data_IF_704432519301
#
_entry.id   IF_704432519301
#
_cell.length_a   1.000
_cell.length_b   1.000
_cell.length_c   1.000
_cell.angle_alpha   90.00
_cell.angle_beta   90.00
_cell.angle_gamma   90.00
#
_symmetry.space_group_name_H-M   'P 1'
#
loop_
_entity.id
_entity.type
_entity.pdbx_description
1 polymer ?
#
# COMPACT_ATOMS: atom_id res chain seq x y z
N UNK A 1 6.72 8.47 14.97
CA UNK A 1 6.37 10.16 15.38
C UNK A 1 5.33 10.27 17.02
N UNK A 2 5.29 9.70 17.48
CA UNK A 2 4.31 9.88 18.79
C UNK A 2 5.25 9.67 19.87
N UNK A 3 6.31 9.11 19.97
CA UNK A 3 7.08 8.38 20.84
C UNK A 3 6.15 7.47 21.92
N UNK A 4 5.43 6.55 21.43
CA UNK A 4 4.99 5.47 21.52
C UNK A 4 4.72 4.04 20.42
N UNK A 5 5.25 3.37 21.41
CA UNK A 5 4.89 1.60 20.78
C UNK A 5 3.52 1.57 19.74
N UNK A 6 3.09 1.34 18.93
CA UNK A 6 2.22 0.25 18.47
C UNK A 6 2.11 -0.72 18.00
N UNK A 7 1.92 -2.06 17.94
CA UNK A 7 1.54 -3.37 17.55
C UNK A 7 0.68 -3.48 16.05
N UNK A 8 -0.01 -4.60 15.66
CA UNK A 8 -0.91 -4.99 14.94
C UNK A 8 -2.26 -4.60 15.54
N UNK A 9 -2.31 -3.91 16.12
CA UNK A 9 -3.62 -3.46 16.64
C UNK A 9 -4.05 -2.37 17.01
N UNK A 10 -5.20 -1.65 16.29
CA UNK A 10 -5.20 -0.03 16.57
C UNK A 10 -5.37 0.28 18.06
N UNK A 11 -3.87 1.10 18.62
CA UNK A 11 -4.26 1.31 19.92
C UNK A 11 -4.51 3.20 19.58
N UNK A 12 -5.20 3.28 20.99
CA UNK A 12 -4.87 5.13 20.90
C UNK A 12 -3.70 5.73 21.02
N UNK A 13 -4.12 6.83 20.55
CA UNK A 13 -3.09 7.71 20.58
C UNK A 13 -2.66 8.74 21.76
N UNK A 14 -1.59 8.39 22.23
CA UNK A 14 -1.51 9.82 23.60
C UNK A 14 -1.19 10.63 23.40
N UNK A 15 -2.18 11.78 23.75
CA UNK A 15 -2.37 13.31 23.33
C UNK A 15 -3.39 13.15 22.38
N UNK A 16 -4.11 12.48 22.03
CA UNK A 16 -5.43 12.65 20.42
C UNK A 16 -6.35 12.43 21.15
N UNK A 17 -7.48 12.62 21.05
CA UNK A 17 -8.85 12.01 21.20
C UNK A 17 -9.19 11.59 19.64
N UNK A 18 -9.69 10.39 19.99
CA UNK A 18 -10.29 10.17 18.66
C UNK A 18 -9.39 9.49 17.29
N UNK A 19 -7.77 9.64 17.92
CA UNK A 19 -7.21 9.03 16.99
C UNK A 19 -6.34 7.91 17.50
N UNK A 20 -6.45 6.94 16.73
CA UNK A 20 -5.64 5.70 16.72
C UNK A 20 -4.78 5.07 15.98
N UNK A 21 -3.69 4.67 16.05
CA UNK A 21 -2.54 4.06 15.30
C UNK A 21 -2.48 2.61 16.09
N UNK A 22 -1.87 1.94 14.38
CA UNK A 22 -1.41 0.50 14.86
C UNK A 22 -0.12 0.46 13.40
N UNK A 23 1.13 -0.45 14.09
CA UNK A 23 2.15 -0.80 13.09
C UNK A 23 2.35 -2.19 13.17
N UNK A 24 1.65 -2.29 11.05
CA UNK A 24 2.13 -3.56 10.73
C UNK A 24 3.74 -3.64 10.40
N UNK A 25 4.22 -4.83 10.94
CA UNK A 25 5.58 -5.32 10.99
C UNK A 25 5.41 -6.33 9.45
N UNK A 26 5.86 -5.97 8.54
CA UNK A 26 5.73 -6.66 7.50
C UNK A 26 6.54 -7.85 7.44
N UNK A 27 7.77 -8.47 8.40
CA UNK A 27 8.07 -9.65 8.69
C UNK A 27 7.36 -10.42 9.54
N UNK A 28 6.95 -10.14 10.13
CA UNK A 28 5.61 -10.89 11.47
C UNK A 28 4.68 -10.66 9.76
N UNK A 29 4.08 -10.13 9.52
CA UNK A 29 3.01 -10.78 8.35
C UNK A 29 3.49 -11.84 7.87
N UNK A 30 3.98 -11.81 7.09
CA UNK A 30 5.06 -12.57 6.12
C UNK A 30 5.16 -14.05 6.79
N UNK A 31 5.68 -14.10 7.80
CA UNK A 31 5.80 -15.39 8.71
C UNK A 31 4.16 -16.10 8.99
N UNK A 32 3.29 -15.17 9.23
CA UNK A 32 2.01 -15.11 10.06
C UNK A 32 1.09 -15.70 8.19
N UNK A 33 1.33 -15.00 7.45
CA UNK A 33 0.73 -15.32 6.24
C UNK A 33 1.12 -16.83 5.75
N UNK A 34 2.78 -17.31 5.90
CA UNK A 34 3.09 -18.38 5.68
C UNK A 34 3.21 -19.74 6.39
N UNK A 35 2.88 -19.46 7.48
CA UNK A 35 2.25 -20.65 8.81
C UNK A 35 0.95 -20.63 8.20
N UNK A 36 0.20 -19.61 8.06
CA UNK A 36 -1.64 -19.69 7.93
C UNK A 36 -1.56 -20.67 6.59
N UNK A 37 -0.83 -20.27 5.32
CA UNK A 37 -0.54 -21.30 3.90
C UNK A 37 -0.13 -22.80 4.27
N UNK A 38 0.75 -22.78 5.19
CA UNK A 38 1.19 -24.17 5.52
C UNK A 38 0.57 -24.81 6.20
N UNK A 39 -0.53 -24.66 7.47
CA UNK A 39 -1.16 -24.63 8.03
C UNK A 39 -2.51 -25.72 6.76
N UNK A 40 -3.45 -24.66 5.92
CA UNK A 40 -3.95 -24.69 4.90
C UNK A 40 -3.87 -25.87 4.02
N UNK A 41 -2.48 -25.76 3.37
CA UNK A 41 -2.07 -27.04 2.61
C UNK A 41 -1.83 -28.27 3.57
N UNK A 42 -1.47 -28.47 4.62
CA UNK A 42 -1.47 -29.27 5.45
C UNK A 42 -2.86 -30.36 5.33
N UNK A 43 -3.94 -29.92 5.39
CA UNK A 43 -5.08 -30.36 5.60
C UNK A 43 -5.19 -30.58 4.00
N UNK A 44 -4.51 -30.81 3.07
CA UNK A 44 -4.86 -31.26 1.75
C UNK A 44 -4.57 -31.72 0.90
N UNK A 45 -2.84 -31.75 1.58
CA UNK A 45 -1.62 -32.24 0.73
C UNK A 45 -0.61 -33.21 1.35
N UNK A 46 -0.28 -34.16 1.04
CA UNK A 46 0.87 -35.19 1.99
C UNK A 46 2.00 -34.29 2.76
N UNK A 47 2.22 -35.03 3.65
CA UNK A 47 3.80 -33.95 4.65
C UNK A 47 4.97 -34.19 3.79
N UNK A 48 5.11 -34.93 3.00
CA UNK A 48 5.89 -35.26 1.58
C UNK A 48 6.09 -33.19 0.82
N UNK A 49 4.67 -33.86 0.41
CA UNK A 49 4.55 -32.11 -0.84
C UNK A 49 4.47 -30.99 0.34
N UNK A 50 3.80 -31.01 1.17
CA UNK A 50 3.66 -29.78 2.71
C UNK A 50 5.34 -28.94 2.63
N UNK A 51 6.26 -30.15 3.25
CA UNK A 51 7.59 -30.00 3.07
C UNK A 51 8.34 -29.29 1.85
N UNK A 52 8.14 -29.97 1.09
CA UNK A 52 8.70 -29.45 -0.89
C UNK A 52 8.16 -28.11 -0.86
N UNK A 53 7.17 -27.71 -0.67
CA UNK A 53 6.23 -26.84 -0.95
C UNK A 53 6.68 -25.97 0.03
N UNK A 54 6.52 -25.98 1.23
CA UNK A 54 7.18 -25.14 1.99
C UNK A 54 8.34 -24.35 2.16
N UNK A 55 9.49 -25.55 1.86
CA UNK A 55 11.16 -25.35 1.14
C UNK A 55 11.22 -24.26 0.29
N UNK A 56 10.28 -24.72 -0.96
CA UNK A 56 10.22 -23.70 -1.95
C UNK A 56 9.89 -22.06 -1.80
N UNK A 57 8.53 -22.07 -0.54
CA UNK A 57 8.52 -20.81 -0.02
C UNK A 57 9.36 -20.15 0.72
N UNK A 58 10.23 -20.72 1.31
CA UNK A 58 10.93 -20.36 2.75
C UNK A 58 12.25 -19.71 1.74
N UNK A 59 12.87 -20.76 0.93
CA UNK A 59 13.76 -20.07 -0.53
C UNK A 59 13.02 -19.05 -0.93
N UNK A 60 11.49 -18.32 -1.11
CA UNK A 60 11.06 -17.19 -1.59
C UNK A 60 11.26 -16.69 -0.65
N UNK A 61 11.35 -16.70 0.84
CA UNK A 61 10.84 -15.45 1.98
C UNK A 61 11.40 -14.14 1.55
N UNK A 62 12.32 -14.22 0.40
CA UNK A 62 12.95 -13.03 0.08
C UNK A 62 12.80 -12.84 -1.17
N UNK A 63 11.84 -13.36 -1.95
CA UNK A 63 11.87 -13.46 -3.17
C UNK A 63 10.61 -11.84 -2.90
N UNK A 64 11.44 -10.82 -4.03
CA UNK A 64 9.96 -9.68 -4.12
C UNK A 64 8.13 -10.46 -4.75
N UNK A 65 7.39 -10.20 -4.02
CA UNK A 65 6.38 -10.66 -4.32
C UNK A 65 5.75 -11.40 -3.00
N UNK A 66 6.12 -11.78 -2.32
CA UNK A 66 5.85 -12.68 -0.91
C UNK A 66 5.20 -11.68 0.25
N UNK A 67 6.86 -10.87 0.34
CA UNK A 67 6.44 -9.71 0.95
C UNK A 67 4.72 -8.75 0.79
N UNK A 68 5.06 -8.43 -0.45
CA UNK A 68 4.21 -7.72 -0.76
C UNK A 68 3.20 -8.01 -1.14
N UNK A 69 2.49 -9.60 -0.94
CA UNK A 69 1.56 -10.19 -0.94
C UNK A 69 0.58 -10.08 0.66
N UNK A 70 1.63 -10.15 1.51
CA UNK A 70 1.59 -10.87 2.68
C UNK A 70 0.60 -9.28 3.62
N UNK A 71 1.41 -7.92 2.98
CA UNK A 71 1.36 -6.74 3.80
C UNK A 71 -0.38 -6.14 2.86
N UNK A 72 -0.14 -6.79 1.56
CA UNK A 72 -1.84 -6.41 1.05
C UNK A 72 -3.09 -7.26 1.47
N UNK A 73 -2.39 -7.95 1.86
CA UNK A 73 -4.08 -9.12 2.34
C UNK A 73 -4.57 -8.46 4.13
N UNK A 74 -3.09 -7.97 4.50
CA UNK A 74 -3.24 -6.79 5.81
C UNK A 74 -4.30 -5.83 5.81
N UNK A 75 -3.85 -5.05 4.66
CA UNK A 75 -4.56 -3.87 4.23
C UNK A 75 -5.83 -4.26 3.71
N UNK A 76 -5.96 -5.18 2.95
CA UNK A 76 -7.67 -5.41 2.78
C UNK A 76 -8.48 -5.97 3.97
N UNK A 77 -7.53 -6.50 5.03
CA UNK A 77 -8.19 -6.67 6.49
C UNK A 77 -8.97 -5.62 7.11
N UNK A 78 -7.71 -4.33 7.37
CA UNK A 78 -7.71 -3.21 7.84
C UNK A 78 -9.13 -2.28 7.12
N UNK A 79 -9.13 -2.75 5.82
CA UNK A 79 -10.36 -2.10 4.76
C UNK A 79 -11.30 -2.31 5.49
N UNK A 80 -11.51 -3.88 5.72
CA UNK A 80 -12.76 -4.63 6.17
C UNK A 80 -13.14 -4.36 6.64
N UNK A 81 -12.09 -3.89 8.43
CA UNK A 81 -12.68 -4.07 9.76
C UNK A 81 -12.59 -2.82 10.29
N UNK A 82 -12.50 -1.51 9.43
CA UNK A 82 -12.48 -0.44 10.26
C UNK A 82 -13.31 0.30 10.13
N UNK A 83 -14.77 -0.29 10.61
CA UNK A 83 -16.26 -0.04 10.34
C UNK A 83 -16.64 1.18 11.66
N UNK A 84 -15.65 0.80 12.55
CA UNK A 84 -15.14 1.68 14.09
C UNK A 84 -14.82 3.29 13.62
N UNK A 85 -14.12 3.67 12.71
CA UNK A 85 -13.30 4.22 12.38
C UNK A 85 -13.80 5.36 11.03
N UNK A 86 -14.15 6.80 11.36
CA UNK A 86 -14.51 7.41 9.86
C UNK A 86 -13.80 7.39 9.35
N UNK A 87 -12.49 7.04 9.36
CA UNK A 87 -11.15 6.99 8.86
C UNK A 87 -10.40 6.00 8.58
N UNK A 88 -9.36 5.71 7.80
CA UNK A 88 -8.60 4.81 8.09
C UNK A 88 -7.19 5.89 7.02
N UNK A 89 -6.10 5.72 7.20
CA UNK A 89 -5.20 7.06 6.62
C UNK A 89 -3.77 5.88 6.62
N UNK A 90 -3.31 5.10 5.36
CA UNK A 90 -1.92 4.70 5.40
C UNK A 90 -0.84 4.91 5.10
N UNK A 91 0.26 5.22 6.09
CA UNK A 91 0.98 5.38 6.03
C UNK A 91 2.10 4.48 5.14
N UNK A 92 2.28 4.41 3.51
CA UNK A 92 3.04 3.58 3.11
C UNK A 92 4.81 3.77 3.11
N UNK A 93 5.34 2.43 2.60
CA UNK A 93 7.08 2.94 2.62
C UNK A 93 7.09 3.65 1.42
N UNK A 94 8.20 4.37 1.39
CA UNK A 94 8.62 5.13 0.22
C UNK A 94 9.02 3.63 -0.54
N UNK A 95 9.40 2.94 -1.25
CA UNK A 95 9.81 2.26 -1.70
C UNK A 95 8.66 1.78 -2.97
N UNK A 96 8.75 1.99 -4.43
CA UNK A 96 7.95 1.74 -5.53
C UNK A 96 6.84 0.18 -5.17
N UNK A 97 7.39 -0.83 -4.60
CA UNK A 97 6.99 -2.12 -3.99
C UNK A 97 5.28 -1.48 -3.88
N UNK A 98 5.00 -0.92 -2.81
CA UNK A 98 3.97 -0.49 -2.08
C UNK A 98 3.04 0.19 -2.80
N UNK A 99 3.44 1.35 -4.11
CA UNK A 99 2.29 1.97 -4.67
C UNK A 99 2.24 0.78 -6.44
N UNK A 100 2.96 0.02 -6.30
CA UNK A 100 2.89 -1.30 -7.26
C UNK A 100 1.22 -2.21 -6.80
N UNK A 101 2.20 -2.28 -5.42
CA UNK A 101 0.86 -3.32 -5.42
C UNK A 101 -0.97 -2.76 -4.76
N UNK A 102 -0.97 -1.73 -4.94
CA UNK A 102 -2.61 -0.75 -5.21
C UNK A 102 -2.49 -1.00 -6.11
N UNK A 103 -1.73 -0.42 -7.24
CA UNK A 103 -2.35 -1.01 -8.59
C UNK A 103 -2.45 -2.20 -9.32
N UNK A 104 -2.37 -3.19 -8.22
CA UNK A 104 -2.27 -4.79 -8.54
C UNK A 104 -3.78 -5.72 -8.68
N UNK A 105 -5.05 -4.93 -7.79
CA UNK A 105 -6.31 -5.61 -8.00
C UNK A 105 -6.61 -6.24 -9.32
N UNK A 106 -6.31 -5.60 -10.13
CA UNK A 106 -7.23 -5.59 -11.48
C UNK A 106 -6.60 -6.88 -12.04
N UNK A 107 -5.45 -6.64 -11.76
CA UNK A 107 -4.21 -7.82 -12.76
C UNK A 107 -4.34 -9.32 -12.12
N UNK A 108 -4.48 -9.09 -10.71
CA UNK A 108 -4.66 -10.18 -9.82
C UNK A 108 -5.63 -11.52 -9.86
N UNK A 109 -6.95 -9.91 -10.28
CA UNK A 109 -8.29 -10.84 -10.55
C UNK A 109 -8.62 -11.46 -11.36
N UNK A 110 -7.61 -11.09 -12.68
CA UNK A 110 -7.60 -11.69 -14.15
C UNK A 110 -6.65 -13.28 -14.31
N UNK A 111 -5.82 -12.82 -13.20
CA UNK A 111 -4.64 -13.85 -13.26
C UNK A 111 -5.73 -15.05 -12.24
N UNK A 112 -6.32 -14.91 -11.20
CA UNK A 112 -7.15 -15.74 -10.65
C UNK A 112 -8.51 -16.33 -11.51
N UNK A 113 -8.92 -15.76 -11.93
CA UNK A 113 -9.70 -16.24 -13.31
C UNK A 113 -9.25 -17.50 -13.99
N UNK A 114 -8.08 -17.02 -14.63
CA UNK A 114 -7.54 -17.55 -15.36
C UNK A 114 -7.29 -19.08 -14.56
N UNK A 115 -6.57 -19.23 -13.29
CA UNK A 115 -6.42 -20.36 -12.82
C UNK A 115 -7.70 -21.25 -11.99
N UNK A 116 -8.79 -20.42 -11.89
CA UNK A 116 -9.93 -21.03 -11.77
C UNK A 116 -10.90 -21.66 -12.93
N UNK A 117 -10.36 -21.14 -13.92
CA UNK A 117 -10.86 -21.99 -15.04
C UNK A 117 -9.69 -22.87 -15.37
N UNK A 118 -8.67 -23.03 -15.67
CA UNK A 118 -7.46 -24.51 -15.28
C UNK A 118 -7.91 -25.61 -14.21
N UNK A 119 -8.99 -24.81 -13.20
CA UNK A 119 -8.20 -25.76 -12.32
C UNK A 119 -9.65 -26.39 -12.00
N UNK A 120 -10.96 -26.22 -12.78
CA UNK A 120 -12.59 -26.28 -13.25
C UNK A 120 -12.17 -27.01 -14.08
N UNK A 121 -11.29 -27.33 -15.07
CA UNK A 121 -11.49 -27.93 -16.44
C UNK A 121 -10.45 -28.91 -16.12
N UNK A 122 -9.39 -29.31 -15.22
CA UNK A 122 -8.79 -30.15 -14.46
C UNK A 122 -9.62 -31.16 -14.09
N UNK A 123 -10.41 -31.03 -13.11
CA UNK A 123 -11.29 -31.59 -12.44
C UNK A 123 -12.34 -31.90 -13.37
N UNK A 124 -13.77 -31.34 -14.35
CA UNK A 124 -13.99 -32.14 -15.37
C UNK A 124 -13.03 -32.96 -16.13
N UNK A 125 -12.09 -33.12 -16.48
CA UNK A 125 -11.11 -34.10 -17.15
C UNK A 125 -10.89 -35.49 -16.34
N UNK A 126 -10.40 -35.10 -14.66
CA UNK A 126 -10.44 -36.42 -13.63
C UNK A 126 -11.87 -37.04 -13.92
N UNK A 127 -13.03 -36.24 -13.78
CA UNK A 127 -14.39 -36.74 -13.85
C UNK A 127 -14.93 -37.64 -15.02
N UNK A 128 -14.40 -37.39 -16.41
CA UNK A 128 -14.36 -37.77 -17.48
C UNK A 128 -13.61 -39.33 -17.57
N UNK A 129 -12.12 -38.93 -16.77
CA UNK A 129 -11.49 -40.51 -16.87
C UNK A 129 -12.09 -41.14 -15.59
N UNK A 130 -12.68 -40.62 -14.45
CA UNK A 130 -13.16 -41.77 -13.80
C UNK A 130 -14.53 -42.48 -13.46
N UNK A 131 -13.96 -44.21 -13.81
CA UNK A 131 -15.20 -45.00 -14.14
C UNK A 131 -16.21 -45.20 -12.33
N UNK A 132 -17.01 -43.71 -12.37
CA UNK A 132 -18.09 -43.61 -11.64
C UNK A 132 -18.21 -42.08 -11.18
N UNK A 133 -19.75 -41.97 -11.51
CA UNK A 133 -20.33 -40.84 -11.95
C UNK A 133 -20.81 -40.38 -10.54
N UNK A 134 -20.53 -40.68 -9.43
CA UNK A 134 -21.23 -40.55 -7.84
C UNK A 134 -19.97 -39.63 -7.12
N UNK A 135 -18.66 -40.34 -7.80
CA UNK A 135 -17.56 -40.00 -6.57
C UNK A 135 -16.73 -38.71 -7.23
N UNK A 136 -16.97 -38.48 -8.56
CA UNK A 136 -16.83 -37.32 -9.40
C UNK A 136 -17.32 -36.14 -8.78
N UNK A 137 -18.98 -35.94 -8.57
CA UNK A 137 -19.85 -35.29 -8.46
C UNK A 137 -19.48 -34.41 -7.45
N UNK A 138 -18.65 -35.61 -6.01
CA UNK A 138 -18.93 -34.72 -4.95
C UNK A 138 -17.48 -34.14 -4.73
N UNK A 139 -16.81 -34.14 -5.72
CA UNK A 139 -15.54 -33.52 -5.72
C UNK A 139 -15.68 -32.15 -6.52
N UNK A 140 -16.46 -31.51 -7.38
CA UNK A 140 -16.99 -30.48 -7.46
C UNK A 140 -17.76 -29.80 -6.39
N UNK A 141 -18.41 -29.90 -5.71
CA UNK A 141 -19.62 -29.33 -5.18
C UNK A 141 -18.58 -29.13 -3.51
N UNK A 142 -17.69 -29.45 -3.91
CA UNK A 142 -16.20 -28.54 -2.69
C UNK A 142 -14.73 -29.15 -2.82
N UNK A 143 -14.36 -28.90 -4.01
CA UNK A 143 -12.69 -28.87 -4.28
C UNK A 143 -12.85 -27.22 -3.38
N UNK A 144 -11.69 -27.76 -2.33
CA UNK A 144 -11.14 -26.64 -1.64
C UNK A 144 -10.02 -25.73 -2.14
N UNK A 145 -9.62 -26.01 -3.34
CA UNK A 145 -9.06 -25.12 -4.12
C UNK A 145 -9.70 -24.01 -4.83
N UNK A 146 -10.59 -24.14 -5.58
CA UNK A 146 -11.90 -23.94 -6.01
C UNK A 146 -12.28 -22.66 -5.32
N UNK A 147 -12.98 -22.95 -4.03
CA UNK A 147 -13.75 -22.47 -2.94
C UNK A 147 -12.54 -20.87 -2.53
N UNK A 148 -11.38 -21.67 -2.27
CA UNK A 148 -10.00 -20.25 -2.21
C UNK A 148 -10.01 -19.69 -3.18
N UNK A 149 -9.75 -20.13 -4.41
CA UNK A 149 -9.56 -18.94 -5.27
C UNK A 149 -10.61 -17.61 -5.59
N UNK A 150 -11.77 -18.20 -5.28
CA UNK A 150 -13.05 -17.63 -5.54
C UNK A 150 -13.23 -16.53 -4.26
N UNK A 151 -12.46 -16.48 -2.74
CA UNK A 151 -12.27 -15.76 -1.80
C UNK A 151 -11.40 -15.02 -2.08
N UNK A 152 -10.15 -15.33 -2.51
CA UNK A 152 -9.46 -14.25 -2.72
C UNK A 152 -9.66 -13.45 -3.92
N UNK A 153 -10.83 -13.77 -5.00
CA UNK A 153 -10.99 -13.13 -5.81
C UNK A 153 -11.81 -11.85 -5.06
N UNK A 154 -12.82 -12.91 -4.77
CA UNK A 154 -13.67 -11.15 -3.95
C UNK A 154 -12.82 -10.25 -2.68
N UNK A 155 -11.71 -10.92 -2.44
CA UNK A 155 -10.68 -10.04 -1.19
C UNK A 155 -10.32 -8.82 -2.26
N UNK A 156 -9.78 -9.33 -3.56
CA UNK A 156 -9.30 -8.30 -4.79
C UNK A 156 -9.92 -7.32 -5.35
N UNK A 157 -11.15 -7.92 -5.63
CA UNK A 157 -12.31 -6.94 -6.03
C UNK A 157 -12.68 -5.92 -4.80
N UNK A 158 -12.80 -6.62 -3.66
CA UNK A 158 -13.19 -5.59 -2.67
C UNK A 158 -12.43 -4.33 -2.49
N UNK A 159 -11.10 -4.73 -3.29
CA UNK A 159 -9.77 -4.00 -2.20
C UNK A 159 -9.86 -2.95 -3.73
N UNK A 160 -10.00 -3.31 -4.39
CA UNK A 160 -10.11 -2.81 -6.05
C UNK A 160 -11.31 -1.42 -5.96
N UNK A 161 -12.32 -1.87 -5.72
CA UNK A 161 -13.44 -1.47 -5.79
C UNK A 161 -13.47 -0.01 -4.60
N UNK A 162 -12.49 -0.23 -3.28
CA UNK A 162 -12.70 0.49 -2.75
C UNK A 162 -11.46 1.95 -2.56
N UNK A 163 -10.21 1.04 -3.22
CA UNK A 163 -9.28 2.12 -3.15
C UNK A 163 -9.94 2.86 -4.45
N UNK A 164 -10.23 2.83 -5.46
CA UNK A 164 -11.10 3.53 -6.75
C UNK A 164 -12.09 4.34 -5.98
N UNK A 165 -13.22 3.71 -5.36
CA UNK A 165 -14.10 4.41 -5.08
C UNK A 165 -14.29 5.35 -3.70
N UNK A 166 -13.07 4.98 -2.53
CA UNK A 166 -13.61 5.47 -1.55
C UNK A 166 -12.01 5.51 -0.85
N UNK A 167 -11.19 5.71 -1.62
CA UNK A 167 -9.64 6.38 -1.28
C UNK A 167 -9.54 7.50 -1.87
N UNK A 168 -8.23 8.21 -1.37
CA UNK A 168 -7.81 9.06 -2.06
C UNK A 168 -6.24 8.88 -1.84
N UNK A 169 -5.15 9.54 -2.76
CA UNK A 169 -3.97 9.20 -2.65
C UNK A 169 -3.50 10.91 -2.70
N UNK A 170 -2.36 10.99 -1.76
CA UNK A 170 -1.55 12.34 -1.46
C UNK A 170 0.32 12.14 -2.07
N UNK A 171 0.58 12.21 -2.86
CA UNK A 171 2.20 12.04 -2.73
C UNK A 171 3.03 13.24 -2.42
N UNK A 172 4.04 12.69 -1.38
CA UNK A 172 5.32 13.49 -1.11
C UNK A 172 6.12 12.96 -1.50
N UNK A 173 6.87 14.36 -1.84
CA UNK A 173 8.42 14.49 -2.61
C UNK A 173 9.00 15.65 -2.25
N UNK A 174 10.41 15.59 -2.72
CA UNK A 174 11.12 16.84 -2.16
C UNK A 174 11.71 17.21 -3.99
N UNK A 175 11.86 18.80 -3.70
CA UNK A 175 11.93 19.39 -4.74
C UNK A 175 13.63 19.23 -5.32
N UNK A 176 13.93 17.99 -5.51
CA UNK A 176 14.92 17.46 -6.47
C UNK A 176 14.23 16.62 -7.58
N UNK A 177 15.25 16.24 -8.63
CA UNK A 177 15.23 15.69 -9.76
C UNK A 177 14.78 14.46 -10.07
N UNK A 178 15.08 13.39 -9.15
CA UNK A 178 15.06 12.20 -8.72
C UNK A 178 13.25 11.95 -8.26
N UNK A 179 13.21 12.54 -6.91
CA UNK A 179 12.08 12.66 -6.32
C UNK A 179 11.03 12.57 -7.50
N UNK A 180 11.29 13.81 -8.17
CA UNK A 180 10.18 14.65 -9.11
C UNK A 180 10.35 13.60 -10.16
N UNK A 181 11.24 12.49 -10.67
CA UNK A 181 11.11 11.75 -11.57
C UNK A 181 10.21 10.55 -10.91
N UNK A 182 10.61 10.26 -9.83
CA UNK A 182 9.83 8.91 -9.33
C UNK A 182 8.25 9.03 -8.79
N UNK A 183 7.86 10.50 -8.46
CA UNK A 183 6.66 10.69 -8.12
C UNK A 183 5.83 10.81 -9.75
N UNK A 184 6.62 11.07 -10.82
CA UNK A 184 5.98 10.69 -11.74
C UNK A 184 5.63 9.08 -12.12
N UNK A 185 6.60 8.07 -12.31
CA UNK A 185 5.99 7.08 -12.14
C UNK A 185 4.83 6.51 -11.87
N UNK A 186 5.13 6.98 -10.48
CA UNK A 186 4.06 6.79 -9.52
C UNK A 186 3.00 7.13 -9.87
N UNK A 187 2.66 8.48 -10.16
CA UNK A 187 1.31 9.02 -10.51
C UNK A 187 1.02 8.35 -11.98
N UNK A 188 1.97 8.00 -13.11
CA UNK A 188 1.85 7.34 -14.35
C UNK A 188 0.80 5.54 -13.52
N UNK A 189 1.63 5.08 -12.98
CA UNK A 189 0.88 4.16 -12.36
C UNK A 189 -0.26 3.70 -11.38
N UNK A 190 -0.91 4.91 -10.61
CA UNK A 190 -1.90 5.10 -10.33
C UNK A 190 -3.01 5.67 -11.07
N UNK A 191 -2.47 6.32 -11.85
CA UNK A 191 -3.67 6.59 -13.44
C UNK A 191 -4.28 5.45 -14.24
N UNK A 192 -2.97 4.85 -14.23
CA UNK A 192 -3.22 3.50 -15.13
C UNK A 192 -4.12 2.39 -14.60
N UNK A 193 -4.31 2.50 -13.20
CA UNK A 193 -5.19 1.87 -11.73
C UNK A 193 -6.55 2.35 -11.86
N UNK A 194 -6.49 3.76 -12.26
CA UNK A 194 -8.17 4.27 -12.13
C UNK A 194 -8.12 4.48 -10.68
N UNK A 195 -6.57 4.85 -9.85
CA UNK A 195 -6.43 5.35 -8.66
C UNK A 195 -6.88 6.93 -8.49
N UNK A 196 -7.45 7.78 -7.28
CA UNK A 196 -7.54 9.14 -7.40
C UNK A 196 -6.63 10.02 -6.59
N UNK A 197 -5.48 10.62 -7.10
CA UNK A 197 -4.58 11.25 -6.55
C UNK A 197 -5.05 12.76 -6.26
N UNK A 198 -5.16 12.94 -5.29
CA UNK A 198 -6.10 14.11 -4.30
C UNK A 198 -4.72 15.57 -4.77
N UNK A 199 -3.78 15.05 -4.64
CA UNK A 199 -2.19 16.31 -4.53
C UNK A 199 -1.35 15.72 -4.39
N UNK A 200 -0.54 16.66 -4.33
CA UNK A 200 1.62 16.49 -4.34
C UNK A 200 1.84 17.51 -3.39
N UNK A 201 2.42 17.11 -1.81
CA UNK A 201 3.04 17.32 -0.79
C UNK A 201 4.66 17.58 -1.21
N UNK A 202 4.65 18.72 -1.56
CA UNK A 202 6.72 19.06 -1.66
C UNK A 202 7.08 19.44 -0.23
N UNK A 203 8.10 18.45 0.20
CA UNK A 203 8.65 18.51 1.29
C UNK A 203 9.58 18.49 1.35
N UNK A 204 10.50 19.36 2.75
CA UNK A 204 11.92 19.77 3.10
C UNK A 204 12.26 21.39 2.13
N UNK A 205 11.37 22.21 2.09
CA UNK A 205 12.11 23.34 1.31
C UNK A 205 12.85 24.30 2.06
N UNK A 206 13.62 24.93 1.86
CA UNK A 206 14.48 25.80 2.72
C UNK A 206 13.68 27.10 2.75
N UNK A 207 13.71 27.60 4.32
CA UNK A 207 13.54 28.40 4.50
C UNK A 207 14.06 29.85 3.76
N UNK A 208 13.54 30.77 3.23
CA UNK A 208 14.37 31.84 3.17
C UNK A 208 15.06 32.82 4.21
N UNK A 209 16.46 33.40 3.90
CA UNK A 209 16.58 33.92 4.93
C UNK A 209 16.13 35.13 4.46
N UNK A 210 16.58 36.13 5.86
CA UNK A 210 16.07 37.70 5.84
C UNK A 210 16.30 38.67 4.86
N UNK A 211 15.67 39.56 4.20
CA UNK A 211 16.28 40.25 2.92
C UNK A 211 17.94 40.95 3.22
N UNK A 212 17.80 41.53 4.81
CA UNK A 212 19.24 42.21 5.04
C UNK A 212 19.96 41.53 5.45
N UNK A 213 20.21 40.07 5.69
CA UNK A 213 21.04 39.38 5.62
C UNK A 213 22.33 38.80 4.67
N UNK A 214 22.79 39.26 4.24
CA UNK A 214 24.33 38.84 3.42
C UNK A 214 26.00 38.21 3.97
N UNK A 215 25.64 37.22 4.94
CA UNK A 215 26.29 36.20 5.23
C UNK A 215 26.72 35.26 4.65
N UNK A 216 27.63 34.36 4.66
CA UNK A 216 27.54 33.28 4.13
C UNK A 216 26.51 32.33 3.61
N UNK A 217 26.17 32.27 5.03
CA UNK A 217 24.61 31.64 5.08
C UNK A 217 23.43 31.75 4.50
N UNK A 218 22.97 33.04 4.55
CA UNK A 218 22.04 33.93 3.63
C UNK A 218 22.37 33.54 2.39
N UNK A 219 23.62 33.58 1.82
CA UNK A 219 23.68 33.62 0.40
C UNK A 219 23.52 32.24 0.32
N UNK A 220 24.11 31.59 0.77
CA UNK A 220 23.46 29.84 0.48
C UNK A 220 22.37 29.32 0.45
N UNK A 221 22.00 29.94 1.68
CA UNK A 221 20.07 29.86 1.41
C UNK A 221 19.19 30.25 0.01
N UNK A 222 19.59 31.34 0.05
CA UNK A 222 18.89 31.62 -1.19
C UNK A 222 19.18 31.07 -2.79
N UNK A 223 20.45 30.53 -2.74
CA UNK A 223 20.87 29.75 -3.85
C UNK A 223 20.23 28.41 -3.89
N UNK A 224 19.53 27.83 -2.64
CA UNK A 224 18.88 26.79 -2.67
C UNK A 224 17.76 26.96 -2.68
N UNK A 225 17.12 27.97 -2.64
CA UNK A 225 15.34 28.55 -2.72
C UNK A 225 15.36 28.91 -4.16
N UNK A 226 16.18 29.63 -4.68
CA UNK A 226 16.24 29.70 -6.07
C UNK A 226 15.88 28.53 -7.02
N UNK A 227 17.18 27.53 -6.66
CA UNK A 227 17.18 25.94 -7.29
C UNK A 227 15.74 25.52 -7.09
N UNK A 228 15.46 25.51 -5.61
CA UNK A 228 13.55 24.46 -5.28
C UNK A 228 13.09 25.61 -5.67
N UNK A 229 12.74 26.74 -5.92
CA UNK A 229 11.76 27.47 -7.00
C UNK A 229 11.93 27.11 -8.69
N UNK A 230 12.79 26.92 -9.13
CA UNK A 230 12.87 26.29 -10.56
C UNK A 230 12.20 24.86 -10.51
N UNK A 231 12.63 23.92 -9.30
CA UNK A 231 11.91 22.58 -9.12
C UNK A 231 10.23 22.95 -8.91
N UNK A 232 9.87 23.80 -8.00
CA UNK A 232 8.69 23.85 -7.93
C UNK A 232 7.91 24.29 -8.86
N UNK A 233 8.64 25.40 -10.37
CA UNK A 233 7.83 25.37 -11.41
C UNK A 233 8.07 23.82 -12.46
N UNK A 234 9.07 23.74 -12.57
CA UNK A 234 8.74 21.84 -13.02
C UNK A 234 8.15 21.10 -12.82
N UNK A 235 7.69 21.39 -10.99
CA UNK A 235 6.41 20.36 -10.66
C UNK A 235 4.90 20.74 -11.30
N UNK A 236 4.92 21.88 -10.73
CA UNK A 236 3.40 22.66 -11.50
C UNK A 236 3.25 22.87 -12.89
N UNK A 237 4.17 22.83 -13.70
CA UNK A 237 4.08 22.49 -15.12
C UNK A 237 4.07 21.17 -15.28
N UNK A 238 4.90 20.23 -14.88
CA UNK A 238 5.00 18.58 -15.52
C UNK A 238 4.05 17.67 -14.91
N UNK A 239 2.78 18.43 -14.14
CA UNK A 239 2.03 17.10 -13.21
C UNK A 239 0.60 18.31 -13.42
N UNK A 240 -0.60 17.11 -13.63
CA UNK A 240 -1.60 18.05 -13.94
C UNK A 240 -2.48 17.97 -12.43
N UNK A 241 -1.41 17.17 -11.38
CA UNK A 241 -1.73 16.96 -9.95
C UNK A 241 -1.70 18.69 -9.14
N UNK A 242 -2.36 18.71 -8.52
CA UNK A 242 -2.20 20.29 -7.48
C UNK A 242 -1.69 20.34 -6.53
N UNK A 243 -0.57 20.82 -6.28
CA UNK A 243 0.64 21.10 -5.31
C UNK A 243 -0.71 21.12 -3.83
N UNK A 244 -0.90 20.52 -2.85
CA UNK A 244 -2.00 20.99 -1.55
C UNK A 244 -0.91 21.51 -0.60
N UNK A 245 -0.13 20.96 -0.35
CA UNK A 245 1.23 21.74 1.00
C UNK A 245 2.46 22.01 -0.20
N UNK A 246 3.29 22.76 0.48
CA UNK A 246 4.78 23.12 0.57
C UNK A 246 5.07 22.85 2.06
N UNK A 247 6.02 22.20 2.17
CA UNK A 247 6.42 22.24 4.04
C UNK A 247 7.91 22.32 4.07
N UNK A 248 8.16 23.55 4.52
CA UNK A 248 9.39 23.75 4.97
C UNK A 248 10.36 22.79 5.74
N UNK A 249 11.88 22.48 5.64
CA UNK A 249 12.65 22.02 6.63
C UNK A 249 12.41 22.45 8.08
N UNK A 250 12.42 21.31 8.81
CA UNK A 250 12.71 21.86 10.96
C UNK A 250 13.96 21.27 10.77
N UNK A 251 14.33 22.17 11.80
CA UNK A 251 15.36 21.92 12.65
C UNK A 251 15.68 20.84 13.45
N UNK A 252 14.53 20.39 14.19
CA UNK A 252 14.46 18.96 14.93
C UNK A 252 13.37 18.27 13.83
N UNK A 253 13.38 16.88 14.65
CA UNK A 253 12.64 16.10 14.23
C UNK A 253 11.00 16.50 14.50
N UNK A 254 10.12 16.36 13.55
CA UNK A 254 8.66 16.63 13.82
C UNK A 254 7.72 15.79 14.72
N UNK A 255 7.91 16.35 16.46
CA UNK A 255 7.47 15.38 17.11
C UNK A 255 6.77 16.76 17.98
N UNK A 256 5.85 15.63 18.75
CA UNK A 256 5.01 16.94 19.51
C UNK A 256 4.32 17.93 18.97
N UNK A 257 4.33 19.30 19.60
CA UNK A 257 3.87 20.45 19.10
C UNK A 257 4.26 20.51 17.59
N UNK A 258 5.75 20.00 17.08
CA UNK A 258 5.72 20.82 16.06
C UNK A 258 4.78 20.01 15.08
N UNK A 259 4.79 18.16 15.34
CA UNK A 259 3.58 17.80 14.15
C UNK A 259 2.26 18.03 14.06
N UNK A 260 1.94 19.19 15.31
CA UNK A 260 0.37 19.72 14.70
C UNK A 260 0.92 20.84 14.34
N UNK A 261 2.11 21.60 14.02
CA UNK A 261 1.87 22.98 13.93
C UNK A 261 2.35 22.38 12.16
N UNK A 262 2.86 21.51 11.63
CA UNK A 262 3.16 20.78 10.46
C UNK A 262 1.93 20.15 10.04
N UNK A 263 0.93 19.85 10.58
CA UNK A 263 -0.49 19.43 10.45
C UNK A 263 -1.20 20.44 10.01
N UNK A 264 -1.00 21.79 10.76
CA UNK A 264 -2.15 22.85 10.39
C UNK A 264 -1.18 23.73 8.48
N UNK A 265 -0.09 23.13 8.64
CA UNK A 265 0.58 23.40 6.90
C UNK A 265 -0.14 22.80 6.13
N UNK A 266 -1.16 21.91 5.91
CA UNK A 266 -1.40 21.03 5.41
C UNK A 266 -2.48 21.21 4.57
N UNK A 267 -2.74 21.64 3.53
CA UNK A 267 -4.08 22.17 2.41
C UNK A 267 -4.75 21.01 2.39
N UNK A 268 -4.71 19.74 3.52
CA UNK A 268 -6.02 18.57 2.77
C UNK A 268 -7.20 18.80 3.67
N UNK A 269 -7.97 19.34 3.26
CA UNK A 269 -9.33 18.82 3.35
C UNK A 269 -9.65 17.59 3.81
N UNK A 270 -10.28 17.33 4.61
CA UNK A 270 -10.27 15.61 4.96
C UNK A 270 -11.29 14.93 4.10
N UNK A 271 -12.43 15.59 3.65
CA UNK A 271 -13.50 14.97 2.86
C UNK A 271 -13.27 14.52 1.68
N UNK A 272 -13.30 13.48 1.33
CA UNK A 272 -13.99 12.89 -0.25
C UNK A 272 -14.77 13.67 -0.50
N UNK A 273 -14.70 14.67 -1.95
CA UNK A 273 -15.42 15.60 -2.30
C UNK A 273 -16.91 14.48 -3.01
N UNK A 274 -17.88 14.57 -3.07
CA UNK A 274 -18.82 13.72 -2.72
C UNK A 274 -19.16 13.91 -4.53
#
# INVERSE_FOLDING_TARGET
>A
VFDQQFDDSPQPVSGYDHLHAMEIDPDEEVDRHLTELRQQLGEQLSPAMVNEISMQLEMSHQTPGAYEAALFDRFIDVMRNAEEFDRVVFDTSPTGGTLRLLALPEHLEQWIDRLLHKRKKSVEYYERAAIGKQQARRMMEGDPIIARLQERKEEFEFAGETLRGDAAFTLVLNPDELSIRETRRALDSLYEADLPVRGLVVNKLTPEPDPEENGRGATYLRDRVETEQERLTEIRESFDTPIVAEIETRVREVKGDLLDEVAGELGLEPRPTP
#
